data_IF_265990126112
#
_entry.id   IF_265990126112
#
_cell.length_a   1.000
_cell.length_b   1.000
_cell.length_c   1.000
_cell.angle_alpha   90.00
_cell.angle_beta   90.00
_cell.angle_gamma   90.00
#
_symmetry.space_group_name_H-M   'P 1'
#
loop_
_entity.id
_entity.type
_entity.pdbx_description
1 polymer ?
#
# COMPACT_ATOMS: atom_id res chain seq x y z
N UNK A 1 -19.39 16.44 -18.52
CA UNK A 1 -17.82 16.26 -18.04
C UNK A 1 -17.29 14.92 -17.34
N UNK A 2 -16.55 14.30 -17.55
CA UNK A 2 -16.32 12.76 -16.91
C UNK A 2 -15.37 13.49 -15.87
N UNK A 3 -14.98 13.20 -14.70
CA UNK A 3 -14.26 14.17 -14.07
C UNK A 3 -13.18 13.42 -14.02
N UNK A 4 -11.66 13.52 -14.66
CA UNK A 4 -10.52 13.11 -14.62
C UNK A 4 -10.20 12.47 -13.58
N UNK A 5 -9.99 10.97 -13.35
CA UNK A 5 -9.21 10.38 -12.08
C UNK A 5 -8.52 11.33 -11.00
N UNK A 6 -7.52 12.02 -11.79
CA UNK A 6 -6.18 12.97 -11.30
C UNK A 6 -7.12 14.21 -10.36
N UNK A 7 -8.92 14.13 -10.48
CA UNK A 7 -9.35 15.15 -9.16
C UNK A 7 -9.70 14.69 -8.09
N UNK A 8 -9.67 13.07 -7.79
CA UNK A 8 -10.05 13.01 -7.38
C UNK A 8 -9.16 12.50 -5.53
N UNK A 9 -9.77 13.62 -4.05
CA UNK A 9 -8.60 13.36 -3.28
C UNK A 9 -8.17 11.75 -2.74
N UNK A 10 -9.24 10.85 -2.99
CA UNK A 10 -8.85 9.63 -2.94
C UNK A 10 -7.13 8.86 -3.16
N UNK A 11 -7.34 9.45 -4.94
CA UNK A 11 -6.36 8.86 -5.72
C UNK A 11 -4.90 9.55 -5.10
N UNK A 12 -4.67 10.62 -4.68
CA UNK A 12 -3.63 11.48 -3.80
C UNK A 12 -3.60 10.49 -2.09
N UNK A 13 -4.40 10.32 -1.59
CA UNK A 13 -4.14 9.34 -0.45
C UNK A 13 -4.00 8.20 -0.59
N UNK A 14 -4.60 7.56 -1.69
CA UNK A 14 -3.62 5.87 -1.72
C UNK A 14 -2.81 5.97 -2.04
N UNK A 15 -1.96 6.83 -3.07
CA UNK A 15 -0.68 7.33 -3.57
C UNK A 15 0.14 7.48 -2.41
N UNK A 16 0.02 7.98 -1.44
CA UNK A 16 0.59 8.24 -0.17
C UNK A 16 0.91 7.56 0.76
N UNK A 17 -0.79 6.06 0.98
CA UNK A 17 -0.84 5.12 1.82
C UNK A 17 0.38 4.63 1.36
N UNK A 18 0.25 4.33 -0.18
CA UNK A 18 1.72 3.18 -0.82
C UNK A 18 2.95 3.52 -0.61
N UNK A 19 3.35 4.95 -0.59
CA UNK A 19 4.82 5.72 -0.37
C UNK A 19 5.16 5.18 1.10
N UNK A 20 4.03 5.88 2.23
CA UNK A 20 4.03 5.56 3.50
C UNK A 20 4.75 3.53 3.87
N UNK A 21 3.94 2.95 3.52
CA UNK A 21 3.97 1.72 3.37
C UNK A 21 5.75 1.08 2.82
N UNK A 22 5.79 1.25 1.43
CA UNK A 22 7.26 1.47 0.95
C UNK A 22 8.31 1.90 1.77
N UNK A 23 7.63 3.35 2.44
CA UNK A 23 9.06 3.60 3.81
C UNK A 23 8.86 3.09 4.56
N UNK A 24 7.99 2.36 4.95
CA UNK A 24 7.87 0.58 6.55
C UNK A 24 8.20 -0.24 6.07
N UNK A 25 8.46 -0.51 5.02
CA UNK A 25 9.21 -1.86 4.54
C UNK A 25 10.93 -1.39 4.16
N UNK A 26 10.96 -0.61 3.49
CA UNK A 26 12.28 -0.03 3.89
C UNK A 26 12.92 -0.04 5.42
N UNK A 27 12.11 0.58 6.11
CA UNK A 27 12.89 0.47 7.55
C UNK A 27 13.03 -0.65 7.90
N UNK A 28 12.05 -1.97 7.69
CA UNK A 28 12.10 -2.48 8.13
C UNK A 28 13.52 -3.47 7.92
N UNK A 29 13.87 -3.61 6.73
CA UNK A 29 15.13 -3.90 5.88
C UNK A 29 16.39 -3.53 6.46
N UNK A 30 16.04 -1.99 6.63
CA UNK A 30 17.34 -1.77 7.23
C UNK A 30 17.37 -1.67 8.32
N UNK A 31 16.19 -2.06 9.43
CA UNK A 31 16.51 -2.87 10.47
C UNK A 31 16.50 -4.16 11.38
N UNK A 32 16.23 -4.89 9.95
CA UNK A 32 16.08 -6.25 10.10
C UNK A 32 16.87 -7.31 11.25
N UNK A 33 18.15 -6.63 11.84
CA UNK A 33 19.14 -7.52 12.94
C UNK A 33 18.47 -7.28 14.25
N UNK A 34 17.94 -5.61 14.34
CA UNK A 34 17.52 -5.35 15.24
C UNK A 34 15.82 -6.34 15.39
N UNK A 35 15.62 -6.14 14.68
CA UNK A 35 13.50 -6.82 14.54
C UNK A 35 13.54 -8.21 14.56
N UNK A 36 14.61 -9.10 14.45
CA UNK A 36 15.08 -10.46 14.52
C UNK A 36 15.47 -11.02 15.88
N UNK A 37 15.42 -9.60 16.99
CA UNK A 37 15.93 -9.83 17.81
C UNK A 37 14.91 -9.56 18.80
N UNK A 38 13.46 -9.75 18.66
CA UNK A 38 12.52 -8.65 19.36
C UNK A 38 11.61 -10.02 19.91
N UNK A 39 11.64 -10.04 21.16
CA UNK A 39 10.23 -10.71 21.89
C UNK A 39 9.50 -11.35 20.88
N UNK A 40 9.09 -12.58 21.04
CA UNK A 40 8.15 -13.53 19.92
C UNK A 40 7.03 -12.86 19.74
N UNK A 41 6.27 -11.84 21.00
CA UNK A 41 4.96 -11.50 21.14
C UNK A 41 5.17 -10.03 20.29
N UNK A 42 5.98 -9.21 20.19
CA UNK A 42 5.84 -7.93 19.26
C UNK A 42 6.32 -8.68 18.20
N UNK A 43 7.49 -9.54 17.39
CA UNK A 43 7.14 -10.39 16.49
C UNK A 43 5.76 -10.43 15.68
N UNK A 44 5.23 -11.04 17.02
CA UNK A 44 3.58 -11.36 15.51
C UNK A 44 2.81 -9.91 15.45
N UNK A 45 3.09 -8.99 16.68
CA UNK A 45 2.09 -7.82 16.62
C UNK A 45 2.90 -7.12 14.93
N UNK A 46 4.08 -6.42 15.15
CA UNK A 46 4.74 -5.89 13.79
C UNK A 46 4.28 -7.03 12.24
N UNK A 47 4.29 -8.56 12.47
CA UNK A 47 3.34 -9.12 11.40
C UNK A 47 1.76 -8.68 10.71
N UNK A 48 1.45 -8.88 12.13
CA UNK A 48 -0.28 -8.62 11.77
C UNK A 48 -0.50 -7.24 11.39
N UNK A 49 0.08 -6.37 11.95
CA UNK A 49 0.42 -4.69 11.40
C UNK A 49 0.58 -4.62 9.95
N UNK A 50 1.51 -5.39 9.42
CA UNK A 50 2.11 -5.69 8.10
C UNK A 50 1.06 -6.08 7.35
N UNK A 51 0.26 -7.35 7.98
CA UNK A 51 -0.79 -8.18 6.97
C UNK A 51 -2.26 -7.05 7.10
N UNK A 52 -2.64 -5.91 7.81
CA UNK A 52 -3.61 -5.25 8.38
C UNK A 52 -2.99 -3.98 6.95
N UNK A 53 -1.89 -3.27 7.50
CA UNK A 53 -1.57 -2.26 6.26
C UNK A 53 -1.40 -2.67 5.18
N UNK A 54 -1.15 -3.86 4.33
CA UNK A 54 -0.91 -4.33 2.87
C UNK A 54 -2.55 -4.84 2.07
N UNK A 55 -3.35 -5.54 3.18
CA UNK A 55 -4.75 -5.56 3.30
C UNK A 55 -5.76 -4.42 2.84
N UNK A 56 -5.27 -3.07 3.84
CA UNK A 56 -6.08 -1.67 3.61
C UNK A 56 -5.80 -1.21 2.11
N UNK A 57 -4.31 -0.95 2.42
CA UNK A 57 -3.61 -0.46 0.88
C UNK A 57 -4.65 -1.61 -0.62
N UNK A 58 -4.83 -2.77 -0.40
CA UNK A 58 -4.90 -3.83 -1.19
C UNK A 58 -6.76 -3.35 -1.61
N UNK A 59 -7.55 -3.12 -0.30
CA UNK A 59 -8.75 -2.92 -0.76
C UNK A 59 -9.26 -1.61 -1.13
N UNK A 60 -7.92 -0.60 -0.81
CA UNK A 60 -8.16 0.81 -1.39
C UNK A 60 -8.35 0.36 -3.21
N UNK A 61 -7.27 -0.18 -3.53
CA UNK A 61 -7.12 -0.48 -4.83
C UNK A 61 -8.26 -1.12 -5.26
N UNK A 62 -9.17 -2.02 -4.81
CA UNK A 62 -10.45 -2.78 -5.19
C UNK A 62 -11.77 -1.46 -5.49
N UNK A 63 -11.12 -1.01 -4.49
CA UNK A 63 -12.22 0.56 -4.24
C UNK A 63 -12.19 1.23 -5.75
N UNK A 64 -10.80 1.77 -6.30
CA UNK A 64 -10.25 2.39 -6.91
C UNK A 64 -10.60 2.00 -8.43
N UNK A 65 -10.59 0.52 -8.73
CA UNK A 65 -10.73 -0.32 -9.86
C UNK A 65 -12.62 -0.29 -10.25
N UNK A 66 -12.74 -0.36 -8.57
CA UNK A 66 -14.69 -0.22 -9.05
C UNK A 66 -15.29 1.02 -9.20
N UNK A 67 -14.83 2.09 -8.74
CA UNK A 67 -15.35 3.33 -8.59
C UNK A 67 -14.90 4.52 -9.59
N UNK A 68 -13.32 4.21 -9.93
CA UNK A 68 -12.76 4.87 -11.14
C UNK A 68 -12.46 4.19 -12.23
N UNK A 69 -12.81 2.82 -12.24
CA UNK A 69 -12.72 2.34 -13.46
C UNK A 69 -10.75 2.24 -13.62
N UNK A 70 -10.02 2.42 -12.58
CA UNK A 70 -8.27 2.48 -12.00
C UNK A 70 -7.98 1.23 -12.11
N UNK A 71 -6.94 0.57 -13.00
CA UNK A 71 -6.22 -0.47 -12.41
C UNK A 71 -5.02 0.13 -12.86
N UNK A 72 -3.90 0.22 -12.06
CA UNK A 72 -2.46 0.55 -11.65
C UNK A 72 -1.69 -0.75 -12.66
N UNK A 73 -1.59 -2.08 -12.59
CA UNK A 73 -1.24 -2.89 -13.27
C UNK A 73 -1.61 -3.37 -14.92
N UNK A 74 -3.07 -2.49 -15.35
CA UNK A 74 -3.23 -2.70 -16.65
C UNK A 74 -2.85 -1.47 -17.47
N UNK A 75 -2.27 -0.46 -16.86
CA UNK A 75 -1.57 1.04 -16.99
C UNK A 75 -0.10 0.87 -17.59
N UNK A 76 0.56 -0.53 -16.52
CA UNK A 76 1.62 -0.83 -17.16
C UNK A 76 1.74 -1.93 -17.56
N UNK A 77 0.96 -2.93 -18.19
CA UNK A 77 0.68 -3.92 -18.84
C UNK A 77 0.46 -3.54 -20.63
N UNK A 78 -0.12 -2.77 -20.63
CA UNK A 78 -0.93 -2.06 -21.81
C UNK A 78 0.31 -0.90 -22.53
N UNK A 79 1.76 -0.65 -21.50
CA UNK A 79 2.41 0.07 -22.53
C UNK A 79 3.64 -0.96 -23.29
N UNK A 80 3.13 -2.31 -23.60
CA UNK A 80 3.56 -2.81 -24.96
C UNK A 80 2.65 -3.13 -25.89
#
# INVERSE_FOLDING_TARGET
MEKSIFSFPSLYAHILNGILLFIAFFLFFKNYSKICRLEPYKLIILTLLFSACVGIHGISHLGMEKIYRFNPLSTILLQK
#
